data_IF_043378784653
#
_entry.id   IF_043378784653
#
_cell.length_a   1.000
_cell.length_b   1.000
_cell.length_c   1.000
_cell.angle_alpha   90.00
_cell.angle_beta   90.00
_cell.angle_gamma   90.00
#
_symmetry.space_group_name_H-M   'P 1'
#
loop_
_entity.id
_entity.type
_entity.pdbx_description
1 polymer ?
#
# COMPACT_ATOMS: atom_id res chain seq x y z
N UNK A 1 15.38 -16.33 9.51
CA UNK A 1 14.63 -16.58 11.26
C UNK A 1 15.79 -15.49 12.29
N UNK A 2 16.69 -16.90 12.45
CA UNK A 2 17.60 -16.64 13.38
C UNK A 2 18.60 -15.20 13.27
N UNK A 3 19.02 -15.03 11.88
CA UNK A 3 18.98 -13.66 11.62
C UNK A 3 18.33 -12.26 12.03
N UNK A 4 17.13 -12.57 12.11
CA UNK A 4 15.87 -11.86 11.98
C UNK A 4 16.04 -11.28 13.75
N UNK A 5 16.16 -12.65 14.41
CA UNK A 5 15.92 -12.35 15.74
C UNK A 5 17.32 -12.14 16.49
N UNK A 6 18.19 -12.07 15.71
CA UNK A 6 19.64 -12.24 16.29
C UNK A 6 19.45 -10.09 15.72
N UNK A 7 19.19 -9.69 15.10
CA UNK A 7 18.70 -8.30 14.30
C UNK A 7 18.11 -7.63 15.34
N UNK A 8 17.29 -8.49 15.74
CA UNK A 8 16.30 -7.34 16.53
C UNK A 8 17.04 -7.54 18.20
N UNK A 9 17.60 -8.40 18.55
CA UNK A 9 18.52 -8.40 19.55
C UNK A 9 19.53 -7.58 19.58
N UNK A 10 20.29 -7.40 18.68
CA UNK A 10 21.21 -6.19 18.47
C UNK A 10 21.13 -4.81 18.22
N UNK A 11 19.76 -4.94 17.65
CA UNK A 11 19.01 -3.27 17.64
C UNK A 11 18.56 -2.92 18.96
N UNK A 12 17.77 -3.73 19.86
CA UNK A 12 17.84 -3.20 21.30
C UNK A 12 18.93 -3.27 22.23
N UNK A 13 19.72 -4.02 22.14
CA UNK A 13 20.99 -3.46 22.83
C UNK A 13 21.93 -2.33 22.58
N UNK A 14 22.08 -1.93 20.86
CA UNK A 14 22.17 -0.53 21.17
C UNK A 14 21.59 0.86 21.30
N UNK A 15 20.31 0.59 21.33
CA UNK A 15 19.15 1.26 22.18
C UNK A 15 19.11 1.09 23.32
N UNK A 16 19.94 0.48 23.83
CA UNK A 16 19.68 0.13 25.51
C UNK A 16 20.96 1.55 26.31
N UNK A 17 21.90 1.12 25.14
CA UNK A 17 23.54 1.68 25.52
C UNK A 17 23.09 3.08 25.12
N UNK A 18 22.51 3.56 23.97
CA UNK A 18 22.15 5.00 23.52
C UNK A 18 21.74 5.97 24.09
N UNK A 19 20.48 5.18 24.87
CA UNK A 19 20.16 5.58 25.76
C UNK A 19 20.30 5.98 27.22
N UNK A 20 21.07 5.11 27.72
CA UNK A 20 22.21 5.05 28.83
C UNK A 20 23.44 6.31 28.62
N UNK A 21 23.89 6.21 27.47
CA UNK A 21 24.87 7.38 27.47
C UNK A 21 23.90 8.83 26.99
N UNK A 22 22.68 9.40 26.80
CA UNK A 22 21.80 9.96 26.51
C UNK A 22 21.47 10.28 27.74
N UNK A 23 21.08 9.59 28.91
CA UNK A 23 20.49 10.43 29.93
C UNK A 23 21.97 10.57 31.18
N UNK A 24 23.17 9.14 31.13
CA UNK A 24 24.47 10.18 31.05
C UNK A 24 24.67 11.60 31.19
N UNK A 25 24.93 12.00 29.81
CA UNK A 25 25.56 13.32 29.00
C UNK A 25 24.34 14.59 29.39
N UNK A 26 23.38 13.82 29.68
CA UNK A 26 22.27 15.20 30.34
C UNK A 26 21.76 15.33 31.51
N UNK A 27 22.37 14.41 32.21
CA UNK A 27 22.01 14.52 33.67
C UNK A 27 20.90 14.22 33.57
N UNK A 28 20.08 13.07 33.04
CA UNK A 28 18.43 12.76 33.50
C UNK A 28 18.37 11.56 34.07
N UNK A 29 17.73 11.27 35.22
CA UNK A 29 17.42 10.39 35.93
C UNK A 29 16.58 8.99 34.89
N UNK A 30 15.97 9.73 34.00
CA UNK A 30 14.42 8.82 33.28
C UNK A 30 14.05 9.99 32.17
N UNK A 31 13.53 9.25 31.21
CA UNK A 31 13.15 9.57 29.66
C UNK A 31 11.67 10.12 30.16
N UNK A 32 11.31 9.89 31.26
CA UNK A 32 9.61 9.70 31.50
C UNK A 32 9.26 11.53 31.23
N UNK A 33 9.79 12.17 32.07
CA UNK A 33 9.27 13.84 31.79
C UNK A 33 9.64 14.49 30.16
N UNK A 34 10.55 13.66 29.71
CA UNK A 34 11.46 14.14 28.30
C UNK A 34 10.08 13.49 27.03
N UNK A 35 9.45 12.02 27.35
CA UNK A 35 8.55 11.68 26.48
C UNK A 35 7.19 12.07 27.06
N UNK A 36 6.82 12.59 28.22
CA UNK A 36 5.17 13.46 28.14
C UNK A 36 5.46 14.64 27.22
N UNK A 37 6.50 15.48 27.37
CA UNK A 37 6.94 16.88 26.79
C UNK A 37 6.97 16.33 25.09
N UNK A 38 7.47 15.58 24.87
CA UNK A 38 7.03 15.32 22.87
C UNK A 38 5.95 14.55 22.73
N UNK A 39 5.17 14.19 23.36
CA UNK A 39 3.95 13.37 23.28
C UNK A 39 2.79 14.72 23.41
N UNK A 40 3.26 15.36 24.64
CA UNK A 40 2.09 16.56 24.57
C UNK A 40 2.06 17.41 23.44
N UNK A 41 3.54 17.65 22.55
CA UNK A 41 3.83 18.31 21.68
C UNK A 41 3.27 18.00 20.28
N UNK A 42 3.26 16.73 20.39
CA UNK A 42 2.69 16.04 19.03
C UNK A 42 1.07 15.79 19.26
N UNK A 43 0.54 15.62 20.05
CA UNK A 43 -1.02 16.05 20.23
C UNK A 43 -1.33 16.98 20.33
N UNK A 44 -1.00 18.65 21.10
CA UNK A 44 -1.25 19.44 20.39
C UNK A 44 -1.12 19.59 19.18
N UNK A 45 0.29 19.47 18.28
CA UNK A 45 -0.15 19.31 17.01
C UNK A 45 -0.85 18.70 15.74
N UNK A 46 -1.27 17.89 16.44
CA UNK A 46 -2.35 16.69 15.79
C UNK A 46 -3.84 17.51 16.17
N UNK A 47 -4.42 18.14 17.22
CA UNK A 47 -4.95 18.41 17.33
C UNK A 47 -5.61 19.70 17.12
N UNK A 48 -4.21 20.95 16.68
CA UNK A 48 -4.38 22.22 15.72
C UNK A 48 -4.48 21.73 14.45
N UNK A 49 -4.10 20.55 13.86
CA UNK A 49 -4.39 20.50 12.42
C UNK A 49 -5.58 19.91 12.36
N UNK A 50 -6.27 18.92 13.22
CA UNK A 50 -7.73 18.36 12.90
C UNK A 50 -8.71 19.73 12.70
N UNK A 51 -8.41 21.05 14.24
CA UNK A 51 -9.61 21.78 13.97
C UNK A 51 -9.28 22.74 12.49
N UNK A 52 -8.46 22.70 11.91
CA UNK A 52 -8.23 23.18 10.30
C UNK A 52 -9.50 22.73 9.57
N UNK A 53 -9.82 21.14 9.38
CA UNK A 53 -10.46 20.70 9.38
C UNK A 53 -11.64 21.08 9.01
N UNK A 54 -12.94 21.30 8.60
CA UNK A 54 -14.56 21.28 8.77
C UNK A 54 -15.11 20.37 9.58
N UNK A 55 -15.48 20.83 10.96
CA UNK A 55 -16.70 20.11 11.48
C UNK A 55 -17.70 19.52 10.47
N UNK A 56 -18.11 17.88 11.05
CA UNK A 56 -18.94 17.05 9.60
C UNK A 56 -18.48 15.84 9.88
N UNK A 57 -19.21 15.08 9.39
CA UNK A 57 -19.21 13.30 8.94
C UNK A 57 -19.12 13.30 7.43
N UNK A 58 -18.14 12.91 7.48
CA UNK A 58 -17.58 12.51 6.00
C UNK A 58 -17.70 11.13 5.31
N UNK A 59 -18.90 10.57 4.72
CA UNK A 59 -18.64 9.20 4.06
C UNK A 59 -18.11 8.69 2.74
N UNK A 60 -17.25 7.63 2.95
CA UNK A 60 -16.72 6.83 1.75
C UNK A 60 -17.03 5.39 1.45
N UNK A 61 -17.10 4.50 0.57
CA UNK A 61 -17.05 3.21 0.76
C UNK A 61 -15.69 3.16 -0.47
N UNK A 62 -15.14 1.72 -0.54
CA UNK A 62 -14.41 1.02 -1.52
C UNK A 62 -15.39 -0.20 -1.88
N UNK A 63 -14.93 -1.32 -3.03
CA UNK A 63 -14.66 -2.30 -2.79
C UNK A 63 -13.46 -2.92 -3.58
N UNK A 64 -13.30 -3.92 -3.33
CA UNK A 64 -12.07 -5.17 -3.32
C UNK A 64 -12.48 -6.36 -3.87
N UNK A 65 -10.88 -6.79 -4.64
CA UNK A 65 -11.85 -8.40 -5.22
C UNK A 65 -12.07 -9.30 -3.95
N UNK A 66 -11.33 -9.34 -2.72
CA UNK A 66 -11.80 -9.95 -1.74
C UNK A 66 -11.76 -11.39 -1.76
N UNK A 67 -12.34 -12.61 -1.55
CA UNK A 67 -12.14 -13.87 -2.10
C UNK A 67 -13.19 -14.72 -2.60
N UNK A 68 -12.44 -15.19 -3.59
CA UNK A 68 -13.50 -15.75 -4.86
C UNK A 68 -14.88 -14.95 -4.90
N UNK A 69 -15.92 -15.26 -4.76
CA UNK A 69 -17.32 -14.64 -5.07
C UNK A 69 -17.19 -13.69 -3.74
N UNK A 70 -16.38 -13.39 -3.01
CA UNK A 70 -17.48 -12.25 -2.00
C UNK A 70 -16.60 -11.47 -1.88
N UNK A 71 -17.14 -9.98 -2.69
CA UNK A 71 -16.08 -9.04 -2.78
C UNK A 71 -16.35 -8.37 -1.53
N UNK A 72 -14.83 -8.03 -0.72
CA UNK A 72 -14.67 -6.96 -0.11
C UNK A 72 -15.16 -5.60 -0.17
N UNK A 73 -16.37 -5.06 0.80
CA UNK A 73 -16.53 -4.13 0.78
C UNK A 73 -16.65 -3.32 2.09
N UNK A 74 -15.96 -2.06 1.99
CA UNK A 74 -15.34 -1.53 3.24
C UNK A 74 -15.86 -0.12 3.12
N UNK A 75 -16.78 0.37 4.08
CA UNK A 75 -16.98 1.47 4.74
C UNK A 75 -16.68 2.40 5.33
N UNK A 76 -17.04 3.81 5.78
CA UNK A 76 -15.70 4.94 6.59
C UNK A 76 -16.40 5.46 6.70
N UNK A 77 -16.67 6.29 7.87
CA UNK A 77 -17.19 7.46 8.48
C UNK A 77 -16.23 8.03 8.85
N UNK A 78 -16.07 9.55 8.63
CA UNK A 78 -14.67 10.10 9.02
C UNK A 78 -15.34 11.45 10.12
N UNK A 79 -15.56 11.52 11.71
CA UNK A 79 -16.76 12.53 12.11
C UNK A 79 -15.51 13.18 12.77
N UNK A 80 -15.29 14.91 12.10
CA UNK A 80 -14.34 15.86 12.88
C UNK A 80 -15.25 16.88 13.82
N UNK A 81 -15.04 16.79 14.91
CA UNK A 81 -15.54 18.17 16.14
C UNK A 81 -14.50 18.42 16.79
N UNK A 82 -14.30 19.72 16.74
CA UNK A 82 -13.21 20.45 17.33
C UNK A 82 -11.72 19.61 16.78
N UNK A 83 -11.06 19.93 18.05
CA UNK A 83 -10.04 19.29 18.20
C UNK A 83 -9.92 17.56 17.50
N UNK A 84 -11.00 16.90 17.48
CA UNK A 84 -11.07 15.68 17.84
C UNK A 84 -11.03 14.90 16.48
N UNK A 85 -11.10 13.65 15.57
CA UNK A 85 -11.45 12.71 14.80
C UNK A 85 -11.95 11.19 15.31
N UNK A 86 -12.96 11.63 14.74
CA UNK A 86 -13.21 9.81 15.44
C UNK A 86 -13.80 8.75 13.87
N UNK A 87 -13.21 7.63 13.36
CA UNK A 87 -13.06 6.77 11.95
C UNK A 87 -13.99 5.58 12.44
N UNK A 88 -15.29 5.77 11.62
CA UNK A 88 -15.87 4.53 12.11
C UNK A 88 -16.16 3.96 11.11
N UNK A 89 -15.66 2.44 11.20
CA UNK A 89 -15.88 1.75 10.23
C UNK A 89 -17.10 0.32 10.05
N UNK A 90 -18.27 1.14 10.44
CA UNK A 90 -19.58 0.38 10.23
C UNK A 90 -20.18 0.17 9.19
N UNK A 91 -20.75 -1.20 8.83
CA UNK A 91 -21.57 -1.46 7.24
C UNK A 91 -20.16 -2.09 6.79
N UNK A 92 -18.92 -2.12 7.27
CA UNK A 92 -17.62 -2.93 6.33
C UNK A 92 -18.55 -4.56 6.46
N UNK A 93 -17.73 -4.94 5.50
CA UNK A 93 -18.28 -6.76 5.09
C UNK A 93 -17.48 -7.29 6.42
N UNK A 94 -18.21 -8.85 7.07
CA UNK A 94 -18.26 -9.40 7.57
C UNK A 94 -16.91 -10.23 7.52
N UNK A 95 -16.31 -10.84 8.98
CA UNK A 95 -15.05 -11.53 8.46
C UNK A 95 -15.23 -12.66 7.92
N UNK A 96 -14.53 -13.14 7.16
CA UNK A 96 -14.14 -14.68 6.34
C UNK A 96 -13.68 -15.71 6.97
N UNK A 97 -13.38 -17.11 6.88
CA UNK A 97 -12.75 -17.99 7.21
C UNK A 97 -11.43 -17.58 6.18
N UNK A 98 -10.94 -16.83 5.52
CA UNK A 98 -9.78 -16.89 4.84
C UNK A 98 -8.72 -15.31 5.47
N UNK A 99 -7.44 -15.73 4.51
CA UNK A 99 -6.62 -15.26 6.02
C UNK A 99 -6.22 -13.65 5.78
N UNK A 100 -7.26 -12.68 4.97
CA UNK A 100 -7.12 -11.58 4.84
C UNK A 100 -8.22 -10.84 5.37
N UNK A 101 -8.63 -11.19 6.62
CA UNK A 101 -9.14 -10.41 8.26
C UNK A 101 -7.69 -9.81 8.86
N UNK A 102 -8.41 -8.48 9.14
CA UNK A 102 -7.56 -7.39 9.54
C UNK A 102 -8.30 -7.13 11.23
N UNK A 103 -7.10 -7.38 12.21
CA UNK A 103 -7.02 -7.23 13.56
C UNK A 103 -7.45 -6.03 13.68
N UNK A 104 -8.19 -5.75 14.88
CA UNK A 104 -8.25 -4.17 15.08
C UNK A 104 -7.15 -2.81 15.04
N UNK A 105 -6.16 -3.77 16.06
CA UNK A 105 -4.62 -2.43 16.04
C UNK A 105 -4.12 -2.67 14.49
N UNK A 106 -3.88 -3.61 13.70
CA UNK A 106 -3.98 -2.99 12.24
C UNK A 106 -4.87 -2.16 11.87
N UNK A 107 -6.36 -2.10 12.04
CA UNK A 107 -6.83 -1.23 10.86
C UNK A 107 -7.14 0.12 11.95
N UNK A 108 -6.27 0.18 13.24
CA UNK A 108 -6.19 1.61 14.09
C UNK A 108 -5.17 2.36 13.11
N UNK A 109 -4.26 1.41 13.51
CA UNK A 109 -2.43 1.26 12.66
C UNK A 109 -2.21 2.30 11.42
N UNK A 110 -3.25 2.00 10.52
CA UNK A 110 -3.75 2.19 8.92
C UNK A 110 -5.08 3.19 8.88
N UNK A 111 -5.81 3.35 10.23
CA UNK A 111 -6.37 4.64 9.86
C UNK A 111 -5.63 5.56 9.90
N UNK A 112 -5.03 5.88 11.41
CA UNK A 112 -4.02 6.99 11.37
C UNK A 112 -3.14 7.46 11.32
N UNK A 113 -2.27 6.15 10.23
CA UNK A 113 -1.81 6.94 9.52
C UNK A 113 -1.86 7.90 8.00
N UNK A 114 -2.94 7.38 7.12
CA UNK A 114 -3.23 8.47 6.10
C UNK A 114 -3.61 9.71 6.89
N UNK A 115 -4.20 9.87 8.15
CA UNK A 115 -5.00 11.17 8.58
C UNK A 115 -3.68 11.99 9.13
N UNK A 116 -2.25 11.23 9.69
CA UNK A 116 -1.20 11.91 10.17
C UNK A 116 -0.38 12.43 8.64
N UNK A 117 -0.07 11.85 8.07
CA UNK A 117 0.59 11.94 6.37
C UNK A 117 -0.15 13.48 5.91
N UNK A 118 -1.60 13.66 5.87
CA UNK A 118 -2.31 14.38 5.24
C UNK A 118 -2.43 15.75 6.50
N UNK A 119 -2.72 15.46 7.49
CA UNK A 119 -2.77 16.90 8.26
C UNK A 119 -1.73 16.98 9.11
N UNK A 120 -0.68 16.36 9.31
CA UNK A 120 0.54 16.70 9.78
C UNK A 120 1.59 15.87 9.54
N UNK A 121 2.60 16.40 8.39
CA UNK A 121 3.41 15.44 7.73
C UNK A 121 4.91 15.86 8.55
N UNK A 122 4.89 16.47 9.05
CA UNK A 122 6.43 16.95 9.95
C UNK A 122 6.22 16.53 10.93
N UNK A 123 5.20 16.66 11.79
CA UNK A 123 5.45 16.46 13.41
C UNK A 123 6.42 15.10 13.32
N UNK A 124 7.51 14.84 14.53
CA UNK A 124 7.76 13.41 14.65
C UNK A 124 6.77 12.95 15.33
N UNK A 125 6.29 11.26 14.85
CA UNK A 125 5.94 10.62 14.75
C UNK A 125 6.02 9.99 16.72
N UNK A 126 5.04 10.42 17.15
CA UNK A 126 4.62 9.58 18.46
C UNK A 126 3.75 9.14 18.93
N UNK A 127 3.05 8.37 20.16
CA UNK A 127 1.88 8.20 20.66
C UNK A 127 1.05 9.36 20.57
N UNK A 128 1.25 10.85 21.32
CA UNK A 128 0.79 12.15 20.92
C UNK A 128 -0.02 12.08 19.78
N UNK A 129 0.29 11.83 18.66
CA UNK A 129 0.21 11.75 17.46
C UNK A 129 -1.19 11.31 17.16
N UNK A 130 -1.42 10.38 17.75
CA UNK A 130 -2.97 9.75 17.44
C UNK A 130 -3.79 9.82 18.98
N UNK A 131 -3.73 10.47 20.08
CA UNK A 131 -4.64 10.46 21.18
C UNK A 131 -6.22 11.34 20.50
N UNK A 132 -6.09 12.01 20.02
CA UNK A 132 -6.78 13.39 19.23
C UNK A 132 -7.76 11.96 18.25
N UNK A 133 -7.37 11.05 17.42
CA UNK A 133 -7.92 10.34 16.69
C UNK A 133 -8.54 8.61 17.22
N UNK A 134 -9.73 8.52 17.22
CA UNK A 134 -10.06 7.23 17.84
C UNK A 134 -10.95 6.32 16.38
N UNK A 135 -10.76 5.29 16.64
CA UNK A 135 -10.80 3.86 15.33
C UNK A 135 -11.90 2.52 15.99
N UNK A 136 -13.34 2.91 15.46
CA UNK A 136 -14.03 1.55 15.86
C UNK A 136 -14.19 0.83 14.43
N UNK A 137 -14.74 -0.70 14.65
CA UNK A 137 -14.81 -1.07 13.45
C UNK A 137 -15.74 -2.34 14.35
N UNK A 138 -16.96 -2.73 13.48
CA UNK A 138 -17.88 -3.69 14.30
C UNK A 138 -16.95 -5.23 14.50
N UNK A 139 -17.76 -5.94 15.66
CA UNK A 139 -16.60 -6.89 16.53
C UNK A 139 -17.29 -8.50 15.30
N UNK A 140 -16.50 -9.02 14.65
CA UNK A 140 -17.18 -10.05 13.98
C UNK A 140 -16.71 -9.31 12.42
N UNK A 141 -15.99 -8.08 11.85
CA UNK A 141 -16.32 -7.47 10.62
C UNK A 141 -14.51 -8.01 10.28
N UNK A 142 -14.46 -7.89 8.87
CA UNK A 142 -13.20 -8.28 8.47
C UNK A 142 -12.21 -7.22 9.02
N UNK A 143 -12.47 -6.02 9.33
CA UNK A 143 -11.62 -5.18 10.01
C UNK A 143 -11.26 -5.25 11.87
N UNK A 144 -12.13 -6.12 12.41
CA UNK A 144 -12.14 -6.07 13.59
C UNK A 144 -13.00 -8.18 14.17
N UNK A 145 -12.18 -8.69 12.85
CA UNK A 145 -12.37 -10.15 13.66
C UNK A 145 -12.37 -10.61 15.04
N UNK A 146 -13.17 -11.81 15.42
CA UNK A 146 -13.41 -12.33 16.42
C UNK A 146 -12.34 -13.96 16.26
N UNK A 147 -11.46 -14.49 17.32
CA UNK A 147 -10.89 -15.33 17.37
C UNK A 147 -12.06 -16.71 17.47
N UNK A 148 -11.47 -17.67 16.03
CA UNK A 148 -9.72 -17.76 15.43
C UNK A 148 -9.81 -17.74 14.13
N UNK A 149 -10.37 -16.48 13.76
CA UNK A 149 -10.67 -16.00 12.06
C UNK A 149 -8.95 -15.92 12.01
N UNK A 150 -8.10 -16.64 10.55
CA UNK A 150 -6.91 -16.28 10.14
C UNK A 150 -6.76 -14.96 9.66
N UNK A 151 -5.61 -14.65 9.92
CA UNK A 151 -5.33 -12.89 9.74
C UNK A 151 -4.20 -12.80 9.05
N UNK A 152 -2.96 -13.86 8.51
CA UNK A 152 -1.86 -13.74 8.02
C UNK A 152 -1.96 -13.20 6.90
N UNK A 153 -3.04 -12.85 5.79
CA UNK A 153 -2.77 -12.09 5.04
C UNK A 153 -3.36 -10.62 5.03
N UNK A 154 -3.54 -10.07 6.14
CA UNK A 154 -4.86 -8.57 6.60
C UNK A 154 -3.92 -7.82 5.93
N UNK A 155 -2.68 -7.67 5.33
CA UNK A 155 -2.15 -6.51 4.53
C UNK A 155 -3.35 -6.31 2.87
N UNK A 156 -3.85 -7.62 2.69
CA UNK A 156 -4.87 -7.36 1.79
C UNK A 156 -6.25 -6.35 1.59
N UNK A 157 -6.65 -6.10 3.46
CA UNK A 157 -7.55 -5.65 3.32
C UNK A 157 -7.31 -4.23 4.71
N UNK A 158 -6.21 -4.02 5.17
CA UNK A 158 -5.88 -2.94 6.14
C UNK A 158 -5.21 -1.67 5.51
N UNK A 159 -4.70 -2.22 4.24
CA UNK A 159 -4.12 -1.03 3.38
C UNK A 159 -4.76 -0.85 2.26
N UNK A 160 -6.39 -0.65 2.16
CA UNK A 160 -7.03 -0.33 1.36
C UNK A 160 -8.06 1.06 2.48
N UNK A 161 -7.54 1.27 3.96
CA UNK A 161 -8.19 1.79 4.44
C UNK A 161 -7.23 3.40 4.35
N UNK A 162 -6.46 3.73 3.75
CA UNK A 162 -5.81 5.05 3.35
C UNK A 162 -6.69 5.40 2.27
N UNK A 163 -7.04 4.47 1.42
CA UNK A 163 -7.78 5.00 0.01
C UNK A 163 -9.41 5.76 0.70
N UNK A 164 -10.22 4.71 1.14
CA UNK A 164 -11.02 5.13 1.52
C UNK A 164 -11.22 6.19 2.57
N UNK A 165 -10.38 6.37 3.34
CA UNK A 165 -10.09 7.64 4.26
C UNK A 165 -9.90 8.98 3.40
N UNK A 166 -9.36 8.72 2.74
CA UNK A 166 -8.56 10.02 1.61
C UNK A 166 -10.03 10.43 0.75
N UNK A 167 -10.71 9.41 -0.29
CA UNK A 167 -12.34 9.08 -0.77
C UNK A 167 -12.51 10.40 0.20
N UNK A 168 -12.93 10.02 1.61
CA UNK A 168 -14.15 10.47 2.39
C UNK A 168 -13.86 11.98 2.73
N UNK A 169 -12.37 12.41 2.80
CA UNK A 169 -11.87 13.77 3.13
C UNK A 169 -11.92 14.42 1.70
N UNK A 170 -12.00 13.73 0.41
CA UNK A 170 -11.37 14.78 -0.63
C UNK A 170 -12.43 15.99 -0.77
N UNK A 171 -13.72 15.97 -0.71
CA UNK A 171 -14.07 17.25 -0.66
C UNK A 171 -13.45 18.49 0.09
N UNK A 172 -13.22 18.00 1.43
CA UNK A 172 -12.90 19.36 2.82
C UNK A 172 -11.14 19.32 2.36
N UNK A 173 -10.32 18.67 2.20
CA UNK A 173 -9.22 18.34 2.26
C UNK A 173 -8.76 18.20 0.31
N UNK A 174 -8.88 18.83 -0.32
CA UNK A 174 -8.67 18.24 -2.01
C UNK A 174 -7.33 18.58 -1.99
N UNK A 175 -6.11 19.34 -1.63
CA UNK A 175 -5.04 19.50 -1.15
C UNK A 175 -4.46 18.89 -0.77
N UNK A 176 -4.57 17.90 0.58
CA UNK A 176 -3.80 17.39 1.21
C UNK A 176 -4.41 15.45 1.14
N UNK A 177 -5.02 15.02 0.21
CA UNK A 177 -5.36 13.71 0.00
C UNK A 177 -4.42 13.27 -1.27
N UNK A 178 -4.33 12.31 -1.50
CA UNK A 178 -4.18 11.57 -3.00
C UNK A 178 -5.01 10.61 -3.33
N UNK A 179 -5.04 10.16 -4.85
CA UNK A 179 -6.22 9.01 -5.37
C UNK A 179 -5.54 7.68 -4.74
N UNK A 180 -5.96 6.63 -5.45
CA UNK A 180 -5.62 5.05 -4.59
C UNK A 180 -4.70 4.97 -5.13
N UNK A 181 -3.91 4.19 -4.29
CA UNK A 181 -2.43 3.54 -4.92
C UNK A 181 -2.43 2.14 -5.50
N UNK A 182 -2.03 1.51 -6.69
CA UNK A 182 -2.27 0.51 -7.08
C UNK A 182 -1.02 -0.51 -5.98
N UNK A 183 -0.55 -0.15 -5.41
CA UNK A 183 0.73 -0.81 -4.58
C UNK A 183 -0.38 -1.01 -3.23
N UNK A 184 -1.34 -0.26 -2.91
CA UNK A 184 -2.66 -0.29 -2.37
C UNK A 184 -3.80 -1.52 -2.61
N UNK A 185 -3.57 -2.41 -1.82
CA UNK A 185 -2.78 -3.38 -1.16
C UNK A 185 -1.74 -3.80 -2.00
N UNK A 186 -0.15 -4.29 -1.48
CA UNK A 186 0.62 -5.08 -1.75
C UNK A 186 0.62 -6.30 -2.48
N UNK A 187 0.54 -6.29 -3.67
CA UNK A 187 0.93 -7.77 -4.47
C UNK A 187 2.47 -8.17 -3.82
N UNK A 188 1.98 -9.61 -3.36
CA UNK A 188 3.36 -10.22 -3.22
C UNK A 188 3.31 -11.52 -3.96
N UNK A 189 4.36 -11.95 -4.84
CA UNK A 189 4.39 -13.29 -5.15
C UNK A 189 5.76 -14.12 -4.47
N UNK A 190 5.50 -14.91 -3.68
CA UNK A 190 6.09 -15.95 -2.59
C UNK A 190 6.38 -17.05 -3.73
N UNK A 191 7.85 -17.40 -4.20
CA UNK A 191 8.01 -18.64 -4.52
C UNK A 191 9.21 -19.08 -3.37
N UNK A 192 8.54 -20.45 -3.39
CA UNK A 192 9.29 -21.54 -2.35
C UNK A 192 9.04 -23.30 -2.72
N UNK A 193 10.17 -23.67 -2.23
CA UNK A 193 10.44 -24.94 -3.28
C UNK A 193 11.78 -26.03 -3.03
N UNK A 194 12.38 -26.43 -3.27
CA UNK A 194 13.99 -26.97 -3.48
C UNK A 194 14.72 -26.18 -4.67
N UNK A 195 15.86 -25.93 -3.89
CA UNK A 195 16.81 -25.38 -5.40
C UNK A 195 17.40 -27.08 -5.99
N UNK A 196 18.84 -26.42 -6.36
CA UNK A 196 19.26 -27.37 -7.08
C UNK A 196 20.30 -28.20 -6.34
N UNK A 197 20.13 -27.63 -5.80
CA UNK A 197 21.14 -28.43 -4.28
C UNK A 197 20.32 -29.41 -3.44
N UNK A 198 19.10 -29.43 -3.65
CA UNK A 198 17.88 -30.08 -2.97
C UNK A 198 17.30 -29.24 -1.72
N UNK A 199 17.95 -27.80 -1.41
CA UNK A 199 17.61 -26.92 0.02
C UNK A 199 16.53 -26.52 -0.06
N UNK A 200 15.93 -26.14 1.00
CA UNK A 200 14.61 -25.41 0.84
C UNK A 200 14.93 -23.79 0.61
N UNK A 201 14.33 -23.21 -0.53
CA UNK A 201 14.14 -21.66 -0.48
C UNK A 201 13.42 -21.49 -0.74
N UNK A 202 13.14 -19.96 -0.06
CA UNK A 202 11.83 -19.50 0.17
C UNK A 202 12.16 -17.50 -0.04
N UNK A 203 11.29 -17.13 -1.31
CA UNK A 203 11.53 -16.09 -1.43
C UNK A 203 10.90 -14.94 -2.28
N UNK A 204 10.61 -13.89 -1.80
CA UNK A 204 9.53 -12.98 -2.61
C UNK A 204 10.44 -11.83 -3.17
N UNK A 205 10.16 -11.66 -4.11
CA UNK A 205 9.94 -10.58 -5.41
C UNK A 205 9.61 -9.39 -4.62
N UNK A 206 10.34 -8.37 -3.85
CA UNK A 206 10.25 -6.81 -3.38
C UNK A 206 9.60 -6.10 -4.87
N UNK A 207 8.58 -5.76 -5.06
CA UNK A 207 8.08 -5.07 -5.88
C UNK A 207 6.70 -4.41 -6.23
N UNK A 208 6.24 -3.33 -6.26
CA UNK A 208 5.34 -1.96 -6.12
C UNK A 208 4.13 -2.18 -7.04
N UNK A 209 3.24 -1.52 -7.21
CA UNK A 209 2.30 -1.24 -8.37
C UNK A 209 2.46 0.51 -7.96
N UNK A 210 1.98 1.34 -8.84
CA UNK A 210 2.43 2.48 -8.52
C UNK A 210 1.12 3.27 -7.49
N UNK A 211 1.87 4.63 -6.91
CA UNK A 211 1.12 5.37 -6.20
C UNK A 211 -0.07 6.28 -6.71
N UNK A 212 -0.54 6.59 -6.23
CA UNK A 212 -2.06 6.98 -6.57
C UNK A 212 -1.38 8.70 -6.88
N UNK A 213 -2.16 9.71 -7.62
CA UNK A 213 -1.57 11.28 -7.62
C UNK A 213 -1.74 11.85 -7.10
N UNK A 214 -1.33 13.04 -6.20
CA UNK A 214 -1.79 14.03 -4.97
C UNK A 214 -2.20 15.52 -5.98
N UNK A 215 -2.95 16.02 -5.21
CA UNK A 215 -3.01 17.29 -5.78
C UNK A 215 -2.05 18.43 -6.25
N UNK A 216 -1.06 17.74 -6.21
CA UNK A 216 0.33 18.85 -6.38
C UNK A 216 1.42 17.92 -7.43
N UNK A 217 1.03 16.78 -7.96
CA UNK A 217 2.16 16.03 -8.59
C UNK A 217 1.50 14.97 -9.17
N UNK A 218 2.12 14.20 -10.13
CA UNK A 218 1.66 12.81 -10.50
C UNK A 218 2.23 11.96 -9.38
N UNK A 219 1.73 10.57 -9.52
CA UNK A 219 1.97 9.88 -8.55
C UNK A 219 3.34 8.75 -8.72
N UNK A 220 3.77 9.04 -8.12
CA UNK A 220 5.55 8.13 -7.97
C UNK A 220 5.61 6.91 -8.85
N UNK A 221 5.70 6.21 -9.83
CA UNK A 221 5.73 5.28 -10.34
C UNK A 221 6.34 3.59 -9.57
N UNK A 222 5.66 2.72 -9.55
CA UNK A 222 6.67 1.36 -8.86
C UNK A 222 7.03 1.68 -7.29
N UNK A 223 6.40 2.94 -6.76
CA UNK A 223 6.63 3.04 -4.93
C UNK A 223 5.98 2.64 -4.27
N UNK A 224 6.06 1.93 -3.04
CA UNK A 224 5.24 1.23 -2.24
C UNK A 224 4.14 2.29 -1.55
N UNK A 225 3.00 1.63 -1.18
CA UNK A 225 2.44 2.75 -0.31
C UNK A 225 1.09 2.19 0.56
N UNK A 226 0.76 2.11 1.81
CA UNK A 226 1.51 3.14 2.72
C UNK A 226 2.76 2.31 3.27
N UNK A 227 3.37 1.15 2.69
CA UNK A 227 4.28 0.60 3.21
C UNK A 227 5.44 1.38 2.81
N UNK A 228 6.79 0.79 3.86
CA UNK A 228 8.12 1.61 3.50
C UNK A 228 9.05 0.33 3.04
N UNK A 229 8.63 -0.01 1.75
CA UNK A 229 9.26 -1.36 0.94
C UNK A 229 10.30 -0.59 -0.09
N UNK A 230 11.42 -0.80 -0.40
CA UNK A 230 12.07 -0.73 -1.13
C UNK A 230 12.18 -1.98 -2.40
N UNK A 231 12.18 -1.84 -3.81
CA UNK A 231 12.94 -2.66 -4.45
C UNK A 231 14.22 -3.06 -4.18
N UNK A 232 14.52 -4.45 -3.81
CA UNK A 232 15.90 -4.94 -3.65
C UNK A 232 16.58 -5.36 -4.61
N UNK A 233 18.04 -5.57 -4.77
CA UNK A 233 18.37 -5.93 -6.14
C UNK A 233 18.10 -7.20 -6.63
N UNK A 234 17.82 -7.56 -7.98
CA UNK A 234 17.75 -8.66 -9.17
C UNK A 234 18.97 -9.65 -8.29
N UNK A 235 19.94 -8.94 -8.93
CA UNK A 235 21.18 -10.38 -8.33
C UNK A 235 21.49 -10.93 -7.24
N UNK A 236 20.74 -9.89 -6.43
CA UNK A 236 20.98 -10.75 -4.74
C UNK A 236 19.69 -11.58 -4.81
N UNK A 237 18.19 -11.44 -5.58
CA UNK A 237 17.39 -12.13 -5.90
C UNK A 237 17.55 -13.45 -6.35
N UNK A 238 18.32 -13.35 -7.46
CA UNK A 238 18.87 -14.37 -8.34
C UNK A 238 19.85 -15.85 -7.76
N UNK A 239 20.38 -14.65 -7.09
CA UNK A 239 21.99 -15.58 -6.17
C UNK A 239 21.47 -16.44 -5.08
N UNK A 240 20.25 -16.76 -4.55
CA UNK A 240 20.11 -16.86 -3.36
C UNK A 240 18.34 -18.09 -3.52
N UNK A 241 17.65 -17.72 -4.80
CA UNK A 241 17.02 -18.47 -5.44
C UNK A 241 16.66 -18.94 -6.56
N UNK A 242 16.71 -19.90 -7.23
CA UNK A 242 16.53 -20.76 -8.77
C UNK A 242 15.52 -20.35 -9.44
N UNK A 243 15.59 -18.90 -9.36
CA UNK A 243 14.73 -18.12 -9.99
C UNK A 243 15.68 -16.96 -11.15
N UNK A 244 15.20 -16.67 -12.17
CA UNK A 244 15.51 -15.96 -13.16
C UNK A 244 14.78 -14.69 -13.83
N UNK A 245 14.92 -13.70 -13.81
CA UNK A 245 13.88 -12.55 -13.86
C UNK A 245 14.46 -11.47 -15.21
N UNK A 246 13.49 -12.40 -16.20
CA UNK A 246 13.56 -11.95 -17.41
C UNK A 246 13.53 -10.24 -17.75
N UNK A 247 12.79 -9.77 -17.04
CA UNK A 247 12.30 -8.30 -17.53
C UNK A 247 11.79 -7.57 -15.93
N UNK A 248 11.91 -6.62 -15.78
CA UNK A 248 11.87 -5.90 -15.00
C UNK A 248 11.69 -4.44 -15.25
N UNK A 249 10.42 -3.78 -16.10
CA UNK A 249 10.21 -2.77 -16.57
C UNK A 249 9.18 -2.02 -16.16
N UNK A 250 8.85 -0.74 -16.63
CA UNK A 250 7.74 0.65 -15.82
C UNK A 250 6.76 -0.35 -17.02
N UNK A 251 5.44 -0.44 -16.03
CA UNK A 251 4.12 -0.69 -17.26
C UNK A 251 3.45 0.59 -18.13
N UNK A 252 3.66 0.80 -19.41
CA UNK A 252 3.25 2.15 -19.90
C UNK A 252 1.69 1.75 -20.08
N UNK A 253 0.87 3.14 -19.38
CA UNK A 253 -0.99 3.06 -19.86
C UNK A 253 -1.29 2.59 -18.10
N UNK A 254 -0.49 2.29 -17.21
CA UNK A 254 -1.04 1.88 -15.90
C UNK A 254 -1.23 2.72 -15.23
N UNK A 255 -0.68 3.87 -15.39
CA UNK A 255 -1.07 5.20 -14.51
C UNK A 255 -2.49 5.65 -14.88
N UNK A 256 -3.25 6.05 -13.97
CA UNK A 256 -4.84 6.40 -13.75
C UNK A 256 -4.94 7.87 -14.46
N UNK A 257 -5.27 8.17 -15.82
CA UNK A 257 -5.41 9.47 -16.41
C UNK A 257 -5.69 10.45 -15.18
N UNK A 258 -5.22 11.57 -15.42
CA UNK A 258 -6.03 12.66 -14.80
C UNK A 258 -5.04 14.46 -14.99
N UNK A 259 -5.63 15.31 -14.43
CA UNK A 259 -4.41 16.25 -14.29
C UNK A 259 -3.27 16.28 -13.70
N UNK A 260 -3.27 15.48 -12.66
CA UNK A 260 -2.09 14.71 -12.35
C UNK A 260 -2.37 12.68 -12.60
N UNK A 261 -1.23 12.84 -13.54
CA UNK A 261 -1.13 11.06 -13.62
C UNK A 261 -0.88 10.18 -12.53
N UNK A 262 -1.54 8.98 -12.11
CA UNK A 262 -1.51 8.33 -11.34
C UNK A 262 0.25 7.44 -11.50
N UNK A 263 0.81 6.91 -10.64
CA UNK A 263 1.87 6.53 -10.89
C UNK A 263 1.91 5.24 -11.91
N UNK A 264 3.32 4.76 -12.48
CA UNK A 264 3.39 3.59 -13.44
C UNK A 264 3.14 2.32 -12.49
N UNK A 265 2.61 1.10 -12.58
CA UNK A 265 3.15 -0.51 -12.45
C UNK A 265 4.01 -0.26 -12.92
N UNK A 266 4.63 -1.82 -13.12
CA UNK A 266 5.70 -2.40 -13.48
C UNK A 266 4.75 -3.97 -13.36
N UNK A 267 5.95 -4.46 -15.00
CA UNK A 267 6.11 -5.52 -15.72
C UNK A 267 7.23 -6.51 -14.92
N UNK A 268 6.83 -7.93 -14.35
CA UNK A 268 8.31 -8.46 -13.61
C UNK A 268 7.82 -9.94 -14.59
N UNK A 269 8.92 -10.44 -15.32
CA UNK A 269 8.59 -12.17 -15.46
C UNK A 269 9.74 -12.61 -14.75
N UNK A 270 9.49 -13.71 -14.57
CA UNK A 270 10.45 -14.88 -13.73
C UNK A 270 10.07 -16.09 -14.15
N UNK A 271 11.34 -16.65 -14.54
CA UNK A 271 11.18 -18.01 -14.55
C UNK A 271 12.01 -18.95 -13.89
N UNK A 272 11.07 -20.52 -13.49
CA UNK A 272 11.80 -21.15 -12.56
C UNK A 272 13.01 -22.28 -13.01
N UNK A 273 14.36 -21.95 -12.36
CA UNK A 273 15.20 -22.45 -12.30
C UNK A 273 15.80 -23.97 -11.92
N UNK A 274 15.03 -24.43 -11.39
CA UNK A 274 15.10 -25.92 -10.33
C UNK A 274 14.77 -27.04 -11.35
N UNK A 275 15.06 -28.02 -10.79
CA UNK A 275 14.75 -29.42 -11.46
C UNK A 275 13.04 -29.76 -10.69
N UNK A 276 12.64 -29.49 -9.52
CA UNK A 276 11.52 -29.93 -9.45
C UNK A 276 10.42 -28.47 -9.25
N UNK A 277 9.20 -28.43 -9.43
CA UNK A 277 8.05 -27.69 -9.10
C UNK A 277 7.91 -26.91 -8.19
N UNK A 278 7.75 -25.71 -8.06
CA UNK A 278 8.13 -24.56 -6.97
C UNK A 278 6.75 -24.36 -7.21
N UNK A 279 6.69 -23.64 -5.26
CA UNK A 279 4.93 -22.89 -5.22
C UNK A 279 5.14 -21.88 -5.54
N UNK A 280 4.09 -21.51 -6.13
CA UNK A 280 3.93 -20.05 -5.84
C UNK A 280 2.76 -19.46 -5.10
N UNK A 281 2.81 -18.72 -4.39
CA UNK A 281 2.07 -17.78 -2.97
C UNK A 281 1.53 -16.48 -3.58
N UNK A 282 0.29 -16.78 -3.60
CA UNK A 282 -0.13 -15.28 -4.50
C UNK A 282 -0.86 -14.48 -3.35
N UNK A 283 -0.60 -13.18 -2.83
CA UNK A 283 -1.10 -12.10 -1.94
C UNK A 283 -1.27 -10.77 -2.94
N UNK A 284 -2.03 -10.77 -3.68
CA UNK A 284 -2.53 -9.87 -4.15
C UNK A 284 -4.43 -9.38 -4.47
N UNK A 285 -4.29 -8.27 -4.58
CA UNK A 285 -5.84 -7.72 -5.05
C UNK A 285 -5.57 -6.93 -6.23
N UNK A 286 -6.82 -5.80 -6.20
CA UNK A 286 -6.77 -4.84 -7.89
C UNK A 286 -6.63 -5.14 -9.18
N UNK A 287 -7.45 -7.06 -9.12
CA UNK A 287 -7.58 -7.34 -10.44
C UNK A 287 -8.66 -6.95 -10.99
N UNK A 288 -10.12 -7.11 -10.26
CA UNK A 288 -11.53 -7.01 -10.81
C UNK A 288 -11.34 -5.84 -10.24
N UNK A 289 -11.21 -4.94 -9.24
CA UNK A 289 -11.62 -3.67 -8.35
C UNK A 289 -9.92 -2.67 -8.51
N UNK A 290 -9.54 -2.05 -9.69
CA UNK A 290 -8.29 -1.15 -9.80
C UNK A 290 -8.29 -0.51 -8.76
N UNK A 291 -6.79 0.39 -8.74
CA UNK A 291 -6.91 1.15 -7.97
C UNK A 291 -7.88 3.04 -8.41
N UNK A 292 -9.01 3.53 -8.30
CA UNK A 292 -9.85 4.46 -8.27
C UNK A 292 -8.99 5.89 -8.04
N UNK A 293 -9.11 6.85 -9.01
CA UNK A 293 -9.07 8.70 -8.95
C UNK A 293 -9.80 8.88 -8.17
N UNK A 294 -9.32 10.08 -7.80
CA UNK A 294 -10.10 11.06 -7.16
C UNK A 294 -10.01 12.31 -7.77
N UNK A 295 -11.36 13.29 -7.50
CA UNK A 295 -11.85 14.23 -8.06
C UNK A 295 -11.70 14.50 -9.47
N UNK A 296 -12.25 13.48 -10.35
CA UNK A 296 -12.11 13.41 -11.83
C UNK A 296 -11.15 13.24 -12.27
N UNK A 297 -10.54 12.39 -11.74
CA UNK A 297 -9.36 11.28 -12.50
C UNK A 297 -9.23 9.91 -12.62
N UNK A 298 -9.09 9.04 -13.52
CA UNK A 298 -9.21 8.06 -14.00
C UNK A 298 -8.89 6.72 -13.23
N UNK A 299 -9.31 5.62 -13.72
CA UNK A 299 -8.62 4.16 -12.69
C UNK A 299 -7.33 4.19 -13.35
N UNK A 300 -6.23 3.50 -12.15
CA UNK A 300 -5.26 2.81 -12.59
C UNK A 300 -5.69 1.64 -13.92
N UNK A 301 -4.54 0.66 -14.16
CA UNK A 301 -4.57 -0.75 -14.91
C UNK A 301 -4.55 -1.32 -13.57
N UNK A 302 -5.62 -2.69 -14.06
CA UNK A 302 -5.44 -3.62 -13.05
C UNK A 302 -4.01 -4.09 -13.27
N UNK A 303 -4.34 -5.56 -11.72
CA UNK A 303 -3.31 -6.70 -11.31
C UNK A 303 -3.34 -7.59 -12.80
N UNK A 304 -2.00 -8.39 -13.28
CA UNK A 304 -2.44 -9.31 -13.65
C UNK A 304 -1.42 -10.16 -13.37
N UNK A 305 -1.67 -11.73 -13.24
CA UNK A 305 -0.70 -12.83 -13.35
C UNK A 305 -0.88 -13.47 -13.92
N UNK A 306 -0.30 -14.14 -14.50
CA UNK A 306 0.01 -15.47 -15.78
C UNK A 306 1.07 -16.12 -15.59
N UNK A 307 0.91 -17.51 -16.52
CA UNK A 307 2.05 -18.41 -16.83
C UNK A 307 1.79 -18.43 -17.87
N UNK A 308 3.57 -18.58 -18.79
CA UNK A 308 3.74 -18.98 -20.15
C UNK A 308 2.66 -20.31 -20.84
N UNK A 309 1.70 -21.01 -20.31
CA UNK A 309 1.51 -22.07 -20.81
C UNK A 309 -0.18 -21.97 -20.52
N UNK A 310 -0.32 -20.27 -20.67
CA UNK A 310 -2.24 -20.04 -20.31
C UNK A 310 -2.65 -20.14 -19.33
N UNK A 311 -2.03 -20.20 -18.60
CA UNK A 311 -2.50 -20.30 -16.84
C UNK A 311 -2.98 -19.02 -16.12
N UNK A 312 -3.97 -18.91 -15.89
CA UNK A 312 -4.34 -17.66 -14.62
C UNK A 312 -4.55 -18.19 -13.11
N UNK A 313 -3.51 -17.74 -12.42
CA UNK A 313 -3.68 -18.28 -10.96
C UNK A 313 -4.83 -17.26 -10.83
N UNK A 314 -4.78 -17.77 -9.34
CA UNK A 314 -6.48 -17.00 -8.65
C UNK A 314 -5.18 -16.17 -7.53
N UNK A 315 -5.70 -14.39 -7.83
CA UNK A 315 -4.96 -13.62 -7.23
C UNK A 315 -4.24 -13.87 -5.29
N UNK A 316 -5.11 -14.55 -5.01
CA UNK A 316 -4.49 -15.11 -3.13
C UNK A 316 -5.03 -16.48 -3.38
N UNK A 317 -3.87 -17.22 -4.33
CA UNK A 317 -3.96 -19.13 -3.91
C UNK A 317 -2.72 -19.61 -3.74
N UNK A 318 -2.59 -20.50 -3.73
CA UNK A 318 -1.29 -21.34 -4.06
C UNK A 318 -1.48 -21.83 -4.94
N UNK A 319 -0.58 -21.75 -6.22
CA UNK A 319 -0.02 -22.58 -7.80
C UNK A 319 1.40 -23.49 -7.75
N UNK A 320 1.03 -24.39 -8.17
CA UNK A 320 2.15 -25.13 -8.89
C UNK A 320 2.63 -24.44 -10.01
N UNK A 321 4.17 -24.10 -10.09
CA UNK A 321 5.00 -23.67 -11.16
C UNK A 321 5.73 -24.58 -11.83
N UNK A 322 5.87 -25.60 -12.77
CA UNK A 322 6.95 -26.19 -13.28
C UNK A 322 7.42 -25.50 -13.71
N UNK A 323 9.10 -26.49 -14.21
CA UNK A 323 10.51 -26.01 -14.22
C UNK A 323 10.29 -25.62 -15.99
N UNK A 324 10.88 -24.45 -15.78
CA UNK A 324 11.48 -24.19 -17.32
C UNK A 324 10.06 -22.91 -17.24
N UNK A 325 9.07 -23.02 -16.31
CA UNK A 325 7.96 -22.06 -16.85
C UNK A 325 8.12 -20.52 -16.42
N UNK A 326 7.58 -19.46 -17.36
CA UNK A 326 7.71 -18.41 -16.67
C UNK A 326 6.63 -17.75 -16.28
N UNK A 327 6.47 -16.43 -15.25
CA UNK A 327 5.55 -16.18 -14.77
C UNK A 327 5.17 -14.85 -14.95
N UNK A 328 4.50 -14.04 -15.38
CA UNK A 328 4.04 -12.86 -15.84
C UNK A 328 3.60 -12.09 -14.66
N UNK A 329 4.24 -11.04 -13.69
CA UNK A 329 3.07 -9.61 -12.81
C UNK A 329 3.18 -8.97 -13.65
N UNK A 330 2.17 -8.57 -14.03
CA UNK A 330 1.79 -7.19 -14.06
C UNK A 330 1.25 -6.59 -12.79
N UNK A 331 1.78 -5.58 -12.30
CA UNK A 331 1.63 -4.59 -11.35
C UNK A 331 0.72 -3.82 -11.72
N UNK A 332 -0.75 -3.53 -10.53
CA UNK A 332 -1.39 -2.20 -10.75
C UNK A 332 -0.90 -0.65 -10.74
N UNK A 333 -0.93 -0.03 -11.70
CA UNK A 333 -0.77 1.45 -11.44
C UNK A 333 -1.87 2.26 -10.57
N UNK A 334 -1.23 3.28 -10.14
CA UNK A 334 -2.19 4.28 -9.55
C UNK A 334 -3.71 4.86 -10.12
N UNK A 335 -4.48 5.30 -9.39
CA UNK A 335 -5.34 6.16 -9.76
C UNK A 335 -4.71 7.50 -9.99
N UNK A 336 -5.59 8.12 -10.77
CA UNK A 336 -5.05 9.61 -11.23
C UNK A 336 -5.83 10.76 -10.54
N UNK A 337 -5.41 12.38 -10.38
CA UNK A 337 -5.96 13.00 -9.82
C UNK A 337 -6.54 14.19 -10.71
N UNK A 338 -7.69 14.65 -10.25
CA UNK A 338 -8.28 15.86 -11.11
C UNK A 338 -8.60 15.74 -12.91
N UNK A 339 -9.36 16.71 -13.91
CA UNK A 339 -9.68 16.09 -14.51
C UNK A 339 -8.97 16.39 -15.73
N UNK A 340 -8.43 15.21 -16.68
CA UNK A 340 -7.64 15.10 -17.36
C UNK A 340 -7.73 15.82 -18.35
N UNK A 341 -8.95 16.58 -18.93
CA UNK A 341 -8.20 17.44 -20.00
C UNK A 341 -7.40 18.97 -19.27
N UNK A 342 -7.09 19.23 -17.91
CA UNK A 342 -6.90 19.87 -17.18
C UNK A 342 -4.92 19.57 -16.94
N UNK A 343 -4.83 18.36 -17.44
CA UNK A 343 -3.13 18.54 -17.38
C UNK A 343 -2.53 19.62 -19.00
N UNK A 344 -1.33 19.69 -18.42
CA UNK A 344 -0.68 20.54 -19.10
C UNK A 344 -0.04 19.44 -20.42
N UNK A 345 -0.38 20.06 -21.75
CA UNK A 345 -0.09 19.58 -23.28
C UNK A 345 1.30 19.16 -23.15
N UNK A 346 2.18 20.01 -22.74
CA UNK A 346 3.68 19.94 -22.52
C UNK A 346 4.17 18.53 -21.72
N UNK A 347 3.72 18.27 -20.26
CA UNK A 347 3.74 17.39 -19.77
C UNK A 347 3.05 15.99 -20.60
N UNK A 348 2.16 15.90 -21.04
CA UNK A 348 1.32 14.84 -21.74
C UNK A 348 2.78 14.55 -23.22
N UNK A 349 3.37 15.36 -24.02
CA UNK A 349 4.06 15.23 -24.78
C UNK A 349 5.38 14.66 -23.61
N UNK A 350 5.85 15.13 -22.66
CA UNK A 350 6.94 14.64 -22.35
C UNK A 350 6.57 12.99 -22.14
N UNK A 351 5.94 12.90 -20.99
CA UNK A 351 5.21 11.30 -20.60
C UNK A 351 5.85 10.21 -22.03
N UNK A 352 4.78 10.51 -23.12
CA UNK A 352 5.06 10.02 -24.42
C UNK A 352 6.69 9.79 -24.22
N UNK A 353 7.74 10.60 -24.50
CA UNK A 353 8.94 10.98 -25.05
C UNK A 353 9.49 10.02 -23.84
N UNK A 354 9.59 10.36 -22.20
CA UNK A 354 9.37 9.26 -21.58
C UNK A 354 9.01 7.63 -21.43
N UNK A 355 7.80 7.52 -22.38
CA UNK A 355 7.32 5.84 -22.79
C UNK A 355 6.35 6.02 -21.90
N UNK A 356 6.05 6.95 -20.59
CA UNK A 356 5.15 6.87 -19.77
C UNK A 356 3.64 6.53 -19.75
N UNK A 357 3.42 7.09 -21.07
CA UNK A 357 2.12 6.88 -21.93
C UNK A 357 1.97 6.64 -23.77
N UNK A 358 1.39 5.60 -24.28
CA UNK A 358 1.76 5.20 -25.38
C UNK A 358 0.67 6.94 -26.39
N UNK A 359 1.04 6.87 -27.61
CA UNK A 359 0.15 7.78 -28.28
C UNK A 359 -1.13 7.59 -28.73
N UNK A 360 -1.35 6.61 -28.42
CA UNK A 360 -2.97 6.44 -27.96
C UNK A 360 -3.76 6.39 -26.69
N UNK A 361 -3.13 6.30 -26.14
CA UNK A 361 -3.30 6.51 -24.48
C UNK A 361 -3.26 7.95 -24.57
N UNK A 362 -2.52 8.73 -24.98
CA UNK A 362 -2.27 10.49 -24.83
C UNK A 362 -3.72 11.14 -25.87
N UNK A 363 -3.92 10.38 -26.51
CA UNK A 363 -4.93 10.94 -27.08
C UNK A 363 -6.00 10.56 -26.81
N UNK A 364 -6.74 9.25 -26.21
CA UNK A 364 -7.54 8.77 -26.01
C UNK A 364 -8.15 9.58 -24.37
N UNK A 365 -7.05 9.55 -23.62
CA UNK A 365 -7.08 10.50 -22.15
C UNK A 365 -7.04 11.95 -21.98
N UNK A 366 -6.32 12.18 -22.81
CA UNK A 366 -6.19 13.76 -22.87
C UNK A 366 -6.10 14.45 -24.09
N UNK A 367 -6.39 14.05 -24.97
CA UNK A 367 -6.71 14.62 -26.38
C UNK A 367 -5.52 15.02 -26.76
N UNK A 368 -4.28 14.82 -26.85
CA UNK A 368 -3.31 15.48 -27.23
C UNK A 368 -2.49 14.57 -28.33
N UNK A 369 -2.10 15.31 -29.11
CA UNK A 369 -1.23 14.52 -30.30
C UNK A 369 0.47 15.11 -30.02
N UNK A 370 1.29 13.42 -30.06
CA UNK A 370 2.88 13.89 -29.77
C UNK A 370 3.32 15.03 -30.89
#
# INVERSE_FOLDING_TARGET
MMGDLEAQVVANEVAVRRCAEFLEDTGLDDLQGLSEALQARADQAMRRAIAEVPDGIYRATLEADGFDEHITHIACAVTVAGETMHIDFAGTSPQIDRGINCVLNYTHAYSVYPVKCALDPFTPRNEGSYQAITVAAPEGSILNPRFPAPCSARQLTGHLLAGVIYKALADVLPDKVLAECGGAPTMRALFSGLDRNGDRFSQVLFASGGMGASPHRDGLPTTAFPTNVGAGSIEAYESVAPLLVWRKQLRPDSGGAGRFRGGLGQEAEIEVRTPAAVRLSLLSDRRDHPAQGLLGGGPGAPAVIAIDDGTRPHPKSRTSVETGRRVTLLYPGGGGFGDPKQRDPEAVRADIRDGYITEEAAMRDYGVKA
#
